data_IF_218385306420
#
_entry.id   IF_218385306420
#
_cell.length_a   1.000
_cell.length_b   1.000
_cell.length_c   1.000
_cell.angle_alpha   90.00
_cell.angle_beta   90.00
_cell.angle_gamma   90.00
#
_symmetry.space_group_name_H-M   'P 1'
#
loop_
_entity.id
_entity.type
_entity.pdbx_description
1 polymer ?
#
# COMPACT_ATOMS: atom_id res chain seq x y z
N UNK A 1 -30.80 68.09 -9.65
CA UNK A 1 -29.92 67.91 -8.39
C UNK A 1 -30.66 66.27 -7.36
N UNK A 2 -29.35 65.08 -7.50
CA UNK A 2 -29.17 63.99 -6.69
C UNK A 2 -28.03 63.27 -7.72
N UNK A 3 -26.77 63.05 -7.66
CA UNK A 3 -25.59 62.20 -8.09
C UNK A 3 -25.85 61.09 -6.65
N UNK A 4 -26.03 59.85 -7.42
CA UNK A 4 -25.37 59.17 -6.29
C UNK A 4 -25.15 57.52 -7.21
N UNK A 5 -23.92 57.70 -7.75
CA UNK A 5 -22.53 56.82 -7.65
C UNK A 5 -22.94 55.60 -7.86
N UNK A 6 -21.43 54.99 -8.64
CA UNK A 6 -20.93 53.94 -9.32
C UNK A 6 -20.50 53.10 -8.38
N UNK A 7 -20.99 51.66 -8.98
CA UNK A 7 -20.38 50.43 -8.01
C UNK A 7 -19.94 49.28 -9.53
N UNK A 8 -18.57 49.44 -9.53
CA UNK A 8 -18.13 48.41 -10.51
C UNK A 8 -17.84 47.11 -9.40
N UNK A 9 -18.24 45.88 -9.84
CA UNK A 9 -17.36 44.03 -9.66
C UNK A 9 -16.78 43.76 -10.27
N UNK A 10 -15.74 43.72 -10.19
CA UNK A 10 -14.77 42.87 -10.73
C UNK A 10 -14.93 41.36 -10.90
N UNK A 11 -15.37 41.16 -11.78
CA UNK A 11 -15.01 39.31 -11.91
C UNK A 11 -13.79 38.91 -12.33
N UNK A 12 -12.84 38.41 -10.80
CA UNK A 12 -11.71 37.71 -10.93
C UNK A 12 -12.00 36.49 -11.81
N UNK A 13 -11.40 36.00 -12.63
CA UNK A 13 -11.52 34.80 -12.95
C UNK A 13 -10.32 33.97 -12.17
N UNK A 14 -10.85 33.41 -11.48
CA UNK A 14 -9.66 32.27 -10.72
C UNK A 14 -9.49 30.93 -11.36
N UNK A 15 -8.71 30.92 -12.21
CA UNK A 15 -7.86 29.96 -13.23
C UNK A 15 -7.57 28.90 -11.78
N UNK A 16 -8.13 27.64 -11.99
CA UNK A 16 -7.80 27.03 -10.82
C UNK A 16 -7.16 25.78 -11.83
N UNK A 17 -5.57 25.93 -11.72
CA UNK A 17 -5.13 25.15 -12.43
C UNK A 17 -4.74 23.40 -11.49
N UNK A 18 -5.90 22.63 -11.92
CA UNK A 18 -5.33 21.41 -11.06
C UNK A 18 -3.84 20.71 -11.53
N UNK A 19 -2.90 20.86 -10.67
CA UNK A 19 -1.96 20.08 -10.95
C UNK A 19 -2.41 18.33 -10.73
N UNK A 20 -1.91 17.74 -11.46
CA UNK A 20 -2.20 16.10 -11.16
C UNK A 20 -1.52 15.96 -10.23
N UNK A 21 -1.60 15.51 -9.09
CA UNK A 21 -0.62 14.69 -8.01
C UNK A 21 -0.54 13.41 -8.63
N UNK A 22 0.12 13.29 -9.62
CA UNK A 22 0.49 11.66 -10.14
C UNK A 22 2.07 11.46 -8.86
N UNK A 23 1.23 10.59 -7.77
CA UNK A 23 2.20 9.79 -7.47
C UNK A 23 2.63 8.77 -8.13
N UNK A 24 3.35 9.06 -8.99
CA UNK A 24 4.39 7.64 -10.17
C UNK A 24 5.34 7.48 -8.62
N UNK A 25 5.03 5.78 -8.67
CA UNK A 25 6.27 4.77 -8.03
C UNK A 25 7.31 4.87 -8.78
N UNK A 26 8.75 5.25 -8.85
CA UNK A 26 9.45 5.50 -9.49
C UNK A 26 10.90 4.35 -9.48
N UNK A 27 10.86 3.29 -10.36
CA UNK A 27 11.75 2.44 -10.56
C UNK A 27 13.17 2.95 -10.40
N UNK A 28 14.12 2.81 -9.28
CA UNK A 28 14.98 3.45 -8.99
C UNK A 28 16.56 1.86 -8.83
N UNK A 29 17.67 2.65 -9.77
CA UNK A 29 18.59 1.42 -9.72
C UNK A 29 19.27 1.33 -8.23
N UNK A 30 19.05 -0.07 -7.93
CA UNK A 30 20.32 0.15 -6.13
C UNK A 30 21.58 0.99 -6.29
N UNK A 31 22.07 1.29 -7.02
CA UNK A 31 22.85 2.54 -6.90
C UNK A 31 22.19 3.87 -6.35
N UNK A 32 20.97 4.18 -6.44
CA UNK A 32 20.29 5.54 -6.31
C UNK A 32 19.61 5.10 -4.48
N UNK A 33 19.51 3.90 -4.01
CA UNK A 33 19.41 3.36 -2.47
C UNK A 33 20.37 3.71 -2.03
N UNK A 34 20.29 4.62 -0.53
CA UNK A 34 20.69 5.10 0.41
C UNK A 34 21.82 4.26 0.89
N UNK A 35 22.80 4.12 1.42
CA UNK A 35 23.64 2.53 2.04
C UNK A 35 22.91 2.11 3.50
N UNK A 36 22.49 3.16 4.10
CA UNK A 36 21.48 2.62 5.36
C UNK A 36 20.62 1.94 4.95
N UNK A 37 19.81 2.68 3.95
CA UNK A 37 18.43 1.67 3.24
C UNK A 37 18.90 0.41 3.13
N UNK A 38 19.70 -0.48 1.96
CA UNK A 38 20.49 -1.02 1.67
C UNK A 38 20.89 -2.02 2.87
N UNK A 39 21.82 -1.23 3.72
CA UNK A 39 21.95 -2.16 4.89
C UNK A 39 20.98 -2.77 6.05
N UNK A 40 19.64 -1.42 6.04
CA UNK A 40 18.75 -2.16 6.59
C UNK A 40 17.63 -3.06 6.08
N UNK A 41 17.56 -3.16 4.80
CA UNK A 41 16.88 -4.67 4.08
C UNK A 41 18.01 -5.67 4.12
N UNK A 42 19.15 -5.66 3.96
CA UNK A 42 20.04 -6.94 4.13
C UNK A 42 20.18 -7.12 5.26
N UNK A 43 19.69 -6.17 6.95
CA UNK A 43 20.00 -6.97 7.85
C UNK A 43 19.00 -7.68 8.51
N UNK A 44 17.75 -7.34 7.51
CA UNK A 44 16.58 -7.79 8.53
C UNK A 44 15.94 -8.90 7.19
N UNK A 45 16.81 -8.52 5.67
CA UNK A 45 16.31 -9.92 4.96
C UNK A 45 17.68 -10.43 4.25
N UNK A 46 18.61 -11.18 5.50
CA UNK A 46 19.63 -11.31 4.41
C UNK A 46 19.79 -12.47 3.83
N UNK A 47 18.27 -12.96 3.39
CA UNK A 47 18.51 -14.22 2.14
C UNK A 47 17.49 -13.45 1.02
N UNK A 48 16.96 -12.08 0.93
CA UNK A 48 16.46 -11.21 0.19
C UNK A 48 17.37 -11.52 -1.38
N UNK A 49 16.68 -12.46 -2.38
CA UNK A 49 17.00 -12.40 -3.87
C UNK A 49 16.27 -11.61 -4.61
N UNK A 50 17.12 -11.22 -5.95
CA UNK A 50 16.15 -10.48 -6.56
C UNK A 50 15.84 -9.09 -6.17
N UNK A 51 15.82 -8.15 -5.65
CA UNK A 51 16.07 -7.29 -5.06
C UNK A 51 15.78 -5.93 -5.80
N UNK A 52 14.29 -5.60 -6.65
CA UNK A 52 13.78 -4.53 -7.22
C UNK A 52 13.31 -3.19 -6.20
N UNK A 53 13.73 -1.99 -6.42
CA UNK A 53 13.60 -0.64 -5.68
C UNK A 53 12.60 0.24 -6.37
N UNK A 54 11.80 0.56 -5.32
CA UNK A 54 11.10 2.16 -6.27
C UNK A 54 11.47 3.10 -4.80
N UNK A 55 11.18 4.23 -5.69
CA UNK A 55 10.97 5.14 -4.71
C UNK A 55 9.72 6.30 -4.77
N UNK A 56 9.08 6.21 -3.60
CA UNK A 56 7.87 7.29 -3.57
C UNK A 56 8.13 8.03 -2.44
N UNK A 57 8.36 9.38 -2.92
CA UNK A 57 8.70 10.34 -2.11
C UNK A 57 9.98 10.25 -1.20
N UNK A 58 9.93 9.85 -0.05
CA UNK A 58 11.07 9.85 1.09
C UNK A 58 10.78 8.95 1.44
N UNK A 59 9.73 7.76 0.81
CA UNK A 59 9.68 5.86 1.50
C UNK A 59 10.72 5.57 0.21
N UNK A 60 11.18 4.51 0.25
CA UNK A 60 11.99 3.28 -0.55
C UNK A 60 11.45 1.89 -0.23
N UNK A 61 10.77 1.41 -1.29
CA UNK A 61 10.32 0.10 -1.25
C UNK A 61 10.98 -0.75 -1.59
N UNK A 62 11.15 -1.76 -1.49
CA UNK A 62 12.08 -3.10 -1.90
C UNK A 62 10.80 -4.45 -1.95
N UNK A 63 10.83 -4.91 -3.37
CA UNK A 63 10.32 -5.96 -3.64
C UNK A 63 11.29 -7.13 -3.87
N UNK A 64 11.54 -8.40 -3.15
CA UNK A 64 12.11 -9.33 -3.47
C UNK A 64 11.58 -10.14 -3.21
N UNK A 65 12.63 -11.76 -3.47
CA UNK A 65 12.24 -12.90 -3.46
C UNK A 65 12.62 -13.79 -1.98
N UNK A 66 11.76 -14.29 -1.32
CA UNK A 66 12.75 -15.52 -0.26
C UNK A 66 11.79 -16.54 -0.67
N UNK A 67 12.83 -17.70 -0.89
CA UNK A 67 12.56 -18.64 -1.92
C UNK A 67 11.71 -18.76 -2.84
N UNK A 68 10.46 -19.03 -2.64
CA UNK A 68 9.15 -18.93 -3.55
C UNK A 68 8.04 -17.65 -3.45
N UNK A 69 8.46 -17.10 -2.35
CA UNK A 69 7.53 -15.80 -2.19
C UNK A 69 8.48 -14.49 -2.10
N UNK A 70 7.15 -13.77 -2.55
CA UNK A 70 7.54 -12.43 -2.68
C UNK A 70 7.27 -11.66 -1.32
N UNK A 71 7.89 -10.86 -0.82
CA UNK A 71 8.32 -9.66 -0.03
C UNK A 71 8.11 -8.02 -0.58
N UNK A 72 7.50 -7.57 0.10
CA UNK A 72 7.57 -6.07 -0.14
C UNK A 72 7.87 -5.32 0.97
N UNK A 73 8.58 -4.67 1.07
CA UNK A 73 9.05 -3.37 2.29
C UNK A 73 9.44 -2.35 1.79
N UNK A 74 8.32 -1.71 2.91
CA UNK A 74 8.34 -0.32 2.79
C UNK A 74 9.85 0.64 4.03
N UNK A 75 10.48 1.29 3.31
CA UNK A 75 12.10 1.69 4.66
C UNK A 75 11.67 3.29 4.52
N UNK A 76 11.85 4.16 5.43
CA UNK A 76 12.13 5.76 5.23
C UNK A 76 13.55 5.72 4.81
N UNK A 77 13.96 6.62 3.87
CA UNK A 77 15.53 7.10 4.42
C UNK A 77 16.62 6.98 5.27
N UNK A 78 15.85 7.16 6.30
CA UNK A 78 17.31 6.19 7.86
C UNK A 78 16.96 4.67 7.92
N UNK A 79 16.60 4.09 6.73
CA UNK A 79 16.38 2.45 6.79
C UNK A 79 15.62 2.18 7.76
N UNK A 80 14.68 2.81 8.64
CA UNK A 80 13.68 2.41 9.41
C UNK A 80 12.34 2.03 8.95
N UNK A 81 12.07 0.38 8.68
CA UNK A 81 10.87 -0.40 8.19
C UNK A 81 9.66 0.32 8.39
N UNK A 82 8.80 1.00 8.02
CA UNK A 82 7.52 1.25 8.17
C UNK A 82 6.37 -0.25 8.04
N UNK A 83 6.53 -0.68 7.06
CA UNK A 83 5.24 -1.73 7.16
C UNK A 83 6.19 -2.49 5.81
N UNK A 84 5.47 -4.08 5.77
CA UNK A 84 6.19 -5.11 5.07
C UNK A 84 5.07 -5.95 4.67
N UNK A 85 4.67 -6.18 3.39
CA UNK A 85 3.77 -7.24 2.72
C UNK A 85 4.62 -8.60 2.34
N UNK A 86 4.15 -10.10 2.66
CA UNK A 86 4.00 -11.10 2.45
C UNK A 86 3.19 -11.80 1.59
N UNK A 87 3.79 -12.42 0.29
CA UNK A 87 2.76 -13.33 -0.09
C UNK A 87 2.38 -14.46 0.67
N UNK A 88 1.25 -15.26 0.56
CA UNK A 88 0.63 -16.17 1.39
C UNK A 88 0.29 -17.43 0.48
N UNK A 89 0.54 -18.00 0.07
CA UNK A 89 -0.24 -19.50 -0.55
C UNK A 89 -1.80 -19.70 0.72
N UNK A 90 -2.54 -19.97 0.06
CA UNK A 90 -4.25 -20.43 0.66
C UNK A 90 -4.29 -21.35 1.72
N UNK A 91 -3.18 -21.82 1.80
CA UNK A 91 -2.70 -22.84 3.17
C UNK A 91 -2.59 -22.64 4.44
N UNK A 92 -1.73 -21.15 4.10
CA UNK A 92 -0.68 -20.61 5.04
C UNK A 92 -1.89 -19.18 5.56
N UNK A 93 -3.23 -18.82 4.95
CA UNK A 93 -4.05 -17.52 5.50
C UNK A 93 -4.67 -18.45 6.90
N UNK A 94 -4.44 -17.87 7.83
CA UNK A 94 -5.73 -18.19 9.10
C UNK A 94 -6.91 -18.76 8.72
N UNK A 95 -7.26 -20.01 10.20
CA UNK A 95 -8.64 -20.86 9.63
C UNK A 95 -9.57 -19.75 9.80
N UNK A 96 -9.74 -18.74 10.90
CA UNK A 96 -10.41 -18.02 11.39
C UNK A 96 -10.63 -16.87 10.19
N UNK A 97 -10.02 -15.92 9.53
CA UNK A 97 -9.74 -15.63 8.00
C UNK A 97 -10.77 -15.89 7.23
N UNK A 98 -10.09 -17.76 7.01
CA UNK A 98 -10.54 -18.27 5.81
C UNK A 98 -12.13 -18.16 5.97
N UNK A 99 -12.79 -18.74 7.35
CA UNK A 99 -14.11 -18.78 7.98
C UNK A 99 -14.56 -18.05 7.86
N UNK A 100 -14.21 -16.45 8.38
CA UNK A 100 -15.15 -15.24 8.03
C UNK A 100 -15.27 -14.78 6.41
N UNK A 101 -13.95 -14.95 5.67
CA UNK A 101 -14.58 -15.17 4.39
C UNK A 101 -15.67 -16.08 4.27
N UNK A 102 -15.73 -17.68 4.11
CA UNK A 102 -16.40 -17.98 3.72
C UNK A 102 -17.87 -18.05 4.17
N UNK A 103 -17.76 -17.09 5.33
CA UNK A 103 -19.10 -16.84 5.97
C UNK A 103 -19.74 -15.56 5.34
N UNK A 104 -18.88 -14.23 5.22
CA UNK A 104 -19.68 -13.34 4.96
C UNK A 104 -19.62 -12.79 3.67
N UNK A 105 -18.65 -13.38 2.31
CA UNK A 105 -18.31 -13.56 1.37
C UNK A 105 -18.68 -14.41 -0.24
N UNK A 106 -19.73 -15.03 0.50
CA UNK A 106 -19.99 -16.44 -0.54
C UNK A 106 -19.92 -16.50 -2.12
N UNK A 107 -20.06 -15.42 -2.47
CA UNK A 107 -20.15 -15.37 -3.60
C UNK A 107 -19.04 -14.71 -4.31
N UNK A 108 -18.13 -14.67 -3.68
CA UNK A 108 -16.38 -14.55 -4.14
C UNK A 108 -15.17 -15.36 -3.86
N UNK A 109 -14.58 -15.52 -5.21
CA UNK A 109 -13.27 -16.73 -4.81
C UNK A 109 -12.46 -15.66 -4.08
N UNK A 110 -11.29 -16.25 -3.31
CA UNK A 110 -10.08 -15.81 -3.10
C UNK A 110 -9.40 -16.04 -4.04
N UNK A 111 -8.67 -14.50 -4.58
CA UNK A 111 -7.96 -14.88 -5.37
C UNK A 111 -6.69 -14.54 -5.14
N UNK A 112 -6.06 -13.84 -4.15
CA UNK A 112 -4.39 -13.24 -3.43
C UNK A 112 -4.87 -13.11 -1.93
N UNK A 113 -4.10 -12.98 -0.78
CA UNK A 113 -3.44 -12.81 0.03
C UNK A 113 -2.28 -12.52 0.84
N UNK A 114 -2.26 -11.60 1.45
CA UNK A 114 -0.69 -10.88 1.98
C UNK A 114 -0.98 -10.71 3.57
N UNK A 115 0.63 -11.12 4.00
CA UNK A 115 0.53 -10.84 5.33
C UNK A 115 0.85 -9.68 5.26
N UNK A 116 0.32 -8.52 6.18
CA UNK A 116 0.86 -7.10 6.39
C UNK A 116 1.13 -7.10 7.78
N UNK A 117 2.55 -6.49 7.75
CA UNK A 117 2.70 -6.20 9.17
C UNK A 117 3.11 -4.37 9.20
N UNK A 118 2.75 -3.93 10.13
CA UNK A 118 2.39 -2.50 10.04
C UNK A 118 2.43 -2.29 11.52
N UNK A 119 2.58 -0.60 12.18
CA UNK A 119 2.97 -0.29 13.49
C UNK A 119 2.60 -1.56 14.15
N UNK A 120 3.41 -2.59 14.20
CA UNK A 120 3.80 -3.75 15.03
C UNK A 120 2.47 -4.43 15.34
N UNK A 121 1.18 -4.46 13.91
CA UNK A 121 0.15 -5.46 14.01
C UNK A 121 0.44 -6.53 13.04
N UNK A 122 0.02 -7.77 12.92
CA UNK A 122 0.00 -8.18 11.90
C UNK A 122 -2.04 -7.93 11.28
N UNK A 123 -1.98 -7.99 10.04
CA UNK A 123 -3.32 -8.14 9.59
C UNK A 123 -3.18 -8.93 8.16
N UNK A 124 -4.34 -9.46 7.40
CA UNK A 124 -4.63 -10.02 6.40
C UNK A 124 -4.95 -9.36 5.41
N UNK A 125 -4.25 -8.82 4.55
CA UNK A 125 -4.71 -8.26 3.01
C UNK A 125 -5.44 -9.54 2.06
N UNK A 126 -6.40 -9.15 2.10
CA UNK A 126 -7.49 -10.57 0.50
C UNK A 126 -7.72 -9.27 -0.01
N UNK A 127 -7.58 -10.21 -1.69
CA UNK A 127 -8.48 -9.91 -2.58
C UNK A 127 -9.50 -10.57 -3.22
N UNK A 128 -10.50 -10.69 -3.11
CA UNK A 128 -11.80 -11.32 -3.52
C UNK A 128 -12.40 -11.28 -4.50
N UNK A 129 -12.57 -11.83 -5.79
CA UNK A 129 -13.10 -12.07 -7.30
C UNK A 129 -14.24 -11.86 -7.04
N UNK A 130 -15.13 -10.80 -7.39
CA UNK A 130 -16.30 -11.22 -7.86
C UNK A 130 -16.66 -10.69 -9.14
N UNK A 131 -18.32 -11.16 -9.70
CA UNK A 131 -18.51 -11.68 -10.86
C UNK A 131 -18.75 -9.60 -11.45
N UNK A 132 -18.60 -8.68 -10.44
CA UNK A 132 -18.83 -7.49 -11.01
C UNK A 132 -17.82 -6.34 -10.76
N UNK A 133 -17.39 -6.91 -9.39
CA UNK A 133 -16.13 -6.13 -9.30
C UNK A 133 -15.26 -6.76 -7.92
N UNK A 134 -14.17 -6.67 -8.05
CA UNK A 134 -13.45 -7.21 -6.73
C UNK A 134 -13.84 -6.68 -6.02
N UNK A 135 -13.09 -7.22 -4.16
CA UNK A 135 -12.93 -6.72 -3.12
C UNK A 135 -11.67 -7.00 -2.21
N UNK A 136 -11.12 -6.24 -2.17
CA UNK A 136 -9.99 -5.81 -1.63
C UNK A 136 -10.30 -5.24 0.10
N UNK A 137 -9.41 -6.29 1.12
CA UNK A 137 -10.00 -6.35 2.70
C UNK A 137 -9.19 -6.39 2.88
N UNK A 138 -8.96 -5.45 4.34
CA UNK A 138 -7.92 -5.52 5.48
C UNK A 138 -8.57 -6.32 6.60
N UNK A 139 -8.20 -7.86 7.21
CA UNK A 139 -8.37 -8.59 8.50
C UNK A 139 -7.72 -8.86 9.11
N UNK A 140 -8.03 -8.58 10.48
CA UNK A 140 -6.97 -8.99 11.57
C UNK A 140 -6.98 -10.44 11.71
N UNK A 141 -6.38 -11.25 12.46
CA UNK A 141 -6.16 -12.47 12.70
C UNK A 141 -7.54 -13.24 12.64
N UNK A 142 -8.96 -12.40 13.28
CA UNK A 142 -9.88 -13.63 14.06
C UNK A 142 -10.81 -13.30 12.41
N UNK A 143 -10.26 -12.36 11.62
CA UNK A 143 -10.92 -12.00 10.42
C UNK A 143 -12.19 -10.83 10.56
N UNK A 144 -11.32 -10.35 11.31
CA UNK A 144 -12.58 -8.74 11.27
C UNK A 144 -11.99 -8.23 10.45
N UNK A 145 -12.71 -7.51 9.64
CA UNK A 145 -12.75 -5.98 8.55
C UNK A 145 -11.66 -4.74 9.72
N UNK A 146 -10.81 -4.65 9.01
CA UNK A 146 -10.30 -2.80 9.83
C UNK A 146 -10.54 -1.75 8.83
N UNK A 147 -11.47 -1.15 8.87
CA UNK A 147 -11.84 0.25 8.14
C UNK A 147 -10.34 1.07 8.23
N UNK A 148 -9.87 0.88 9.07
CA UNK A 148 -9.01 2.11 9.39
C UNK A 148 -7.37 1.50 8.98
N UNK A 149 -7.47 0.92 8.53
CA UNK A 149 -6.08 0.08 7.79
C UNK A 149 -6.15 0.53 6.12
N UNK A 150 -5.56 0.66 5.71
CA UNK A 150 -5.90 0.77 3.45
C UNK A 150 -5.05 -0.13 3.42
N UNK A 151 -5.97 -1.13 2.68
CA UNK A 151 -5.33 -1.98 1.51
C UNK A 151 -3.94 -1.15 1.08
N UNK A 152 -2.56 -1.80 0.93
CA UNK A 152 -1.44 -1.88 0.38
C UNK A 152 -0.96 -2.78 -0.55
N UNK A 153 -1.74 -1.67 -2.43
CA UNK A 153 -0.91 -2.59 -3.33
C UNK A 153 0.14 -2.23 -3.54
#
# INVERSE_FOLDING_TARGET
MKLMTMSFLAASFFSLSTLPFIDQDQDIPQSEVPSVVLNALSSAYPNAASVEWEKVKDIYEAEFDIDTKEYTVQLSATGTILQTKQDLGDTELPEAVKSAIAANYKNYKLDDADLLEKDGRQYYQVELDGRLKDKKLVLDAAGKEQNNVSYWD
#
